data_IF_658455711130
#
_entry.id   IF_658455711130
#
_cell.length_a   1.000
_cell.length_b   1.000
_cell.length_c   1.000
_cell.angle_alpha   90.00
_cell.angle_beta   90.00
_cell.angle_gamma   90.00
#
_symmetry.space_group_name_H-M   'P 1'
#
loop_
_entity.id
_entity.type
_entity.pdbx_description
1 polymer ?
#
# COMPACT_ATOMS: atom_id res chain seq x y z
N UNK A 1 -3.75 24.21 -13.57
CA UNK A 1 -2.62 24.37 -12.91
C UNK A 1 -2.24 24.73 -11.46
N UNK A 2 -3.29 25.63 -11.20
CA UNK A 2 -3.42 25.55 -9.62
C UNK A 2 -4.17 24.20 -8.63
N UNK A 3 -4.94 23.68 -9.36
CA UNK A 3 -5.50 22.33 -9.52
C UNK A 3 -4.71 20.96 -9.01
N UNK A 4 -3.64 21.52 -9.78
CA UNK A 4 -2.17 20.20 -10.53
C UNK A 4 -1.75 19.91 -9.02
N UNK A 5 -1.30 21.63 -8.68
CA UNK A 5 -0.47 21.77 -7.75
C UNK A 5 -1.12 21.40 -6.26
N UNK A 6 -2.06 21.58 -6.20
CA UNK A 6 -2.89 21.44 -4.92
C UNK A 6 -2.78 19.74 -4.82
N UNK A 7 -3.18 19.08 -6.00
CA UNK A 7 -3.67 17.74 -6.00
C UNK A 7 -2.39 17.27 -5.51
N UNK A 8 -0.71 17.48 -6.19
CA UNK A 8 0.23 17.19 -5.59
C UNK A 8 0.65 17.76 -4.20
N UNK A 9 0.64 18.47 -3.82
CA UNK A 9 0.58 18.57 -2.13
C UNK A 9 -0.35 17.60 -1.66
N UNK A 10 -1.73 17.65 -1.48
CA UNK A 10 -2.41 16.32 -1.00
C UNK A 10 -1.60 14.94 -1.50
N UNK A 11 -1.33 14.58 -2.47
CA UNK A 11 -0.48 13.17 -2.52
C UNK A 11 0.53 13.00 -1.64
N UNK A 12 1.29 14.16 -1.72
CA UNK A 12 2.52 14.08 -0.87
C UNK A 12 2.21 14.24 1.00
N UNK A 13 1.28 14.95 0.82
CA UNK A 13 0.57 14.64 2.79
C UNK A 13 0.21 13.13 2.94
N UNK A 14 -0.94 13.43 2.09
CA UNK A 14 -1.31 11.49 2.34
C UNK A 14 -0.24 10.23 2.14
N UNK A 15 1.12 10.48 1.48
CA UNK A 15 2.43 9.52 1.49
C UNK A 15 2.69 9.81 2.55
N UNK A 16 3.15 10.67 3.38
CA UNK A 16 3.63 11.16 4.55
C UNK A 16 2.62 10.31 5.52
N UNK A 17 1.12 10.19 5.43
CA UNK A 17 0.07 9.65 6.19
C UNK A 17 0.59 8.22 6.23
N UNK A 18 0.83 7.75 5.00
CA UNK A 18 1.09 5.82 4.98
C UNK A 18 2.51 6.00 5.22
N UNK A 19 3.21 6.84 5.59
CA UNK A 19 4.52 6.71 6.28
C UNK A 19 4.61 6.33 7.60
N UNK A 20 3.37 7.27 8.39
CA UNK A 20 3.02 7.46 9.24
C UNK A 20 2.75 5.87 9.79
N UNK A 21 1.21 5.40 9.22
CA UNK A 21 0.92 4.06 9.15
C UNK A 21 1.66 3.03 9.32
N UNK A 22 2.55 3.14 8.25
CA UNK A 22 4.08 2.10 8.46
C UNK A 22 4.58 1.49 9.45
N UNK A 23 4.97 2.77 9.95
CA UNK A 23 5.58 2.63 11.74
C UNK A 23 5.00 1.73 12.59
N UNK A 24 3.56 1.54 12.64
CA UNK A 24 3.04 0.24 13.02
C UNK A 24 3.45 -0.42 12.97
N UNK A 25 4.14 -0.99 12.02
CA UNK A 25 4.51 -2.39 11.70
C UNK A 25 5.60 -3.01 12.51
N UNK A 26 5.30 -4.34 13.27
CA UNK A 26 6.56 -5.15 13.92
C UNK A 26 7.72 -5.47 13.02
N UNK A 27 7.69 -5.54 11.71
CA UNK A 27 8.38 -6.45 10.93
C UNK A 27 9.84 -5.55 11.06
N UNK A 28 10.95 -6.24 11.22
CA UNK A 28 12.09 -6.24 11.42
C UNK A 28 12.82 -5.76 9.83
N UNK A 29 12.40 -6.09 8.82
CA UNK A 29 13.10 -6.18 7.50
C UNK A 29 12.86 -4.42 6.90
N UNK A 30 11.32 -3.98 6.94
CA UNK A 30 11.31 -3.26 6.19
C UNK A 30 9.44 -3.31 6.27
N UNK A 31 9.23 -2.25 6.85
CA UNK A 31 7.99 -1.05 7.33
C UNK A 31 7.21 -1.05 6.52
N UNK A 32 6.27 -1.28 6.19
CA UNK A 32 5.34 -0.76 4.63
C UNK A 32 4.12 -0.13 5.81
N UNK A 33 3.32 0.85 4.68
CA UNK A 33 1.72 1.36 5.55
C UNK A 33 1.50 1.46 3.92
N UNK A 34 0.23 1.00 3.49
CA UNK A 34 -0.79 1.23 2.61
C UNK A 34 -2.24 2.04 3.05
N UNK A 35 -2.98 3.02 2.15
CA UNK A 35 -4.19 3.93 2.75
C UNK A 35 -4.89 3.72 1.34
N UNK A 36 -6.52 3.40 1.81
CA UNK A 36 -7.34 3.95 0.24
C UNK A 36 -7.91 4.92 1.04
N UNK A 37 -7.91 6.01 -0.11
CA UNK A 37 -8.19 7.78 0.08
C UNK A 37 -9.11 7.65 -0.83
N UNK A 38 -10.57 8.34 -0.70
CA UNK A 38 -11.14 8.87 -1.43
C UNK A 38 -10.67 10.01 -2.68
N UNK A 39 -10.98 9.62 -3.67
CA UNK A 39 -10.74 10.92 -4.91
C UNK A 39 -10.24 11.92 -4.60
N UNK A 40 -11.39 12.72 -3.87
CA UNK A 40 -11.53 13.65 -3.34
C UNK A 40 -10.98 14.16 -2.60
N UNK A 41 -9.71 13.40 -1.95
CA UNK A 41 -8.74 13.56 -0.91
C UNK A 41 -10.17 13.91 0.86
N UNK A 42 -11.25 13.21 0.64
CA UNK A 42 -11.87 13.72 1.94
C UNK A 42 -12.13 12.78 2.82
N UNK A 43 -11.58 11.69 2.44
CA UNK A 43 -11.86 10.56 3.78
C UNK A 43 -10.80 9.46 3.36
N UNK A 44 -10.47 8.70 4.46
CA UNK A 44 -9.24 7.55 4.27
C UNK A 44 -10.46 6.26 4.69
N UNK A 45 -10.47 5.14 3.82
CA UNK A 45 -11.56 4.41 4.06
C UNK A 45 -10.87 3.35 4.71
N UNK A 46 -9.57 2.96 4.53
CA UNK A 46 -9.10 1.62 4.82
C UNK A 46 -7.71 1.88 4.94
N UNK A 47 -7.17 1.21 6.34
CA UNK A 47 -5.10 1.14 5.74
C UNK A 47 -4.91 0.40 6.17
N UNK A 48 -3.83 -0.41 5.99
CA UNK A 48 -3.16 -1.39 6.23
C UNK A 48 -1.41 -1.42 6.86
N UNK A 49 -0.94 -2.45 7.34
CA UNK A 49 0.25 -2.33 7.52
C UNK A 49 1.13 -3.77 7.31
N UNK A 50 2.04 -3.90 7.15
CA UNK A 50 2.47 -5.62 7.33
C UNK A 50 2.77 -6.06 8.48
N UNK A 51 2.11 -6.97 8.47
CA UNK A 51 2.01 -7.93 9.73
C UNK A 51 1.02 -8.98 9.92
N UNK A 52 1.48 -9.83 10.83
CA UNK A 52 0.81 -11.13 11.07
C UNK A 52 -0.84 -11.14 10.80
N UNK A 53 -1.29 -12.15 10.82
CA UNK A 53 -2.68 -12.17 11.52
C UNK A 53 -3.37 -11.51 12.84
N UNK A 54 -4.29 -11.53 12.91
CA UNK A 54 -5.22 -10.56 14.23
C UNK A 54 -4.45 -12.15 15.49
N UNK A 55 -4.07 -11.70 16.45
CA UNK A 55 -3.71 -12.65 17.53
C UNK A 55 -2.74 -13.52 17.68
N UNK A 56 -1.99 -13.63 16.35
CA UNK A 56 -0.59 -14.34 16.07
C UNK A 56 0.55 -14.38 17.72
N UNK A 57 0.76 -14.99 17.34
CA UNK A 57 1.86 -15.19 18.75
C UNK A 57 2.92 -14.45 17.84
N UNK A 58 3.65 -13.11 19.59
CA UNK A 58 4.96 -12.52 18.41
C UNK A 58 6.13 -12.58 19.20
N UNK A 59 7.52 -12.64 18.12
CA UNK A 59 8.45 -13.06 18.84
C UNK A 59 8.73 -11.68 19.40
N UNK A 60 9.50 -12.19 20.82
CA UNK A 60 10.41 -10.54 21.17
C UNK A 60 11.51 -9.54 20.32
N UNK A 61 12.15 -10.51 19.80
CA UNK A 61 13.11 -10.23 18.42
C UNK A 61 12.85 -9.85 17.06
N UNK A 62 11.83 -10.46 16.20
CA UNK A 62 11.31 -10.29 15.05
C UNK A 62 10.41 -9.82 15.02
N UNK A 63 9.47 -9.54 15.71
CA UNK A 63 7.88 -9.28 16.01
C UNK A 63 7.00 -10.20 15.80
N UNK A 64 7.63 -10.91 14.82
CA UNK A 64 6.38 -12.28 14.41
C UNK A 64 7.37 -13.54 14.30
N UNK A 65 6.86 -14.82 14.78
CA UNK A 65 7.19 -16.04 14.07
C UNK A 65 7.51 -15.95 13.12
N UNK A 66 6.81 -15.46 12.41
CA UNK A 66 6.65 -16.14 10.62
C UNK A 66 7.48 -15.14 9.73
N UNK A 67 8.13 -14.40 10.55
CA UNK A 67 8.86 -13.34 9.84
C UNK A 67 10.18 -13.80 9.18
N UNK A 68 10.61 -14.01 8.31
CA UNK A 68 12.15 -13.94 7.27
C UNK A 68 12.88 -12.34 6.90
N UNK A 69 13.98 -12.38 7.38
CA UNK A 69 14.61 -11.77 6.78
C UNK A 69 15.31 -12.19 5.66
N UNK A 70 15.19 -13.20 4.70
CA UNK A 70 15.25 -13.42 3.28
C UNK A 70 14.48 -12.81 2.69
N UNK A 71 14.88 -11.98 1.41
CA UNK A 71 13.74 -11.30 0.43
C UNK A 71 12.87 -12.29 0.12
N UNK A 72 11.70 -11.85 -0.11
CA UNK A 72 10.48 -12.32 -0.33
C UNK A 72 9.81 -13.67 0.20
N UNK A 73 10.69 -14.34 1.25
CA UNK A 73 10.30 -15.26 2.39
C UNK A 73 9.40 -14.48 3.73
N UNK A 74 9.27 -13.85 3.48
CA UNK A 74 8.90 -13.12 4.76
C UNK A 74 7.33 -13.84 4.79
N UNK A 75 7.25 -14.35 5.79
CA UNK A 75 5.76 -14.81 6.21
C UNK A 75 4.36 -13.64 7.12
N UNK A 76 4.95 -12.29 6.97
CA UNK A 76 3.81 -11.60 6.82
C UNK A 76 2.66 -10.49 6.04
N UNK A 77 1.51 -10.57 6.46
CA UNK A 77 0.72 -10.23 5.41
C UNK A 77 1.14 -9.10 4.94
N UNK A 78 1.03 -8.78 3.56
CA UNK A 78 2.01 -7.26 2.96
C UNK A 78 0.37 -6.41 3.73
N UNK A 79 1.10 -5.01 3.29
CA UNK A 79 0.05 -3.96 3.94
C UNK A 79 -1.07 -3.69 2.89
N UNK A 80 -0.94 -4.18 1.92
CA UNK A 80 -1.75 -3.90 0.99
C UNK A 80 -3.02 -5.16 0.79
N UNK A 81 -2.66 -6.04 1.28
CA UNK A 81 -3.39 -7.52 1.41
C UNK A 81 -4.63 -6.47 2.71
N UNK A 82 -3.63 -5.91 3.46
CA UNK A 82 -4.30 -5.51 5.11
C UNK A 82 -5.47 -4.78 5.12
N UNK A 83 -5.27 -3.73 3.85
CA UNK A 83 -5.88 -2.43 4.16
C UNK A 83 -6.87 -3.27 3.06
N UNK A 84 -6.79 -3.92 2.30
CA UNK A 84 -7.98 -4.36 1.37
C UNK A 84 -8.83 -5.67 2.32
N UNK A 85 -8.55 -6.25 3.10
CA UNK A 85 -9.05 -6.72 4.22
C UNK A 85 -10.21 -5.73 5.21
N UNK A 86 -9.85 -4.81 5.01
CA UNK A 86 -10.35 -3.81 5.79
C UNK A 86 -11.44 -3.35 5.67
N UNK A 87 -10.88 -2.87 3.64
CA UNK A 87 -12.01 -2.00 2.84
C UNK A 87 -13.37 -2.15 2.86
N UNK A 88 -14.29 -1.84 2.88
CA UNK A 88 -16.22 -1.99 2.88
C UNK A 88 -16.54 -0.94 2.40
N UNK A 89 -15.91 -0.35 1.82
CA UNK A 89 -16.65 0.80 0.70
C UNK A 89 -17.07 -0.46 -0.60
N UNK A 90 -18.70 0.08 -1.23
CA UNK A 90 -18.85 -0.46 -2.37
C UNK A 90 -18.30 -0.45 -3.43
N UNK A 91 -17.49 0.99 -3.76
CA UNK A 91 -17.12 1.20 -4.81
C UNK A 91 -15.43 1.61 -4.99
N UNK A 92 -14.87 0.81 -4.78
CA UNK A 92 -13.22 1.17 -4.96
C UNK A 92 -12.35 2.09 -6.03
N UNK A 93 -13.28 1.93 -7.40
CA UNK A 93 -12.81 2.83 -8.01
C UNK A 93 -13.09 4.19 -8.44
N UNK A 94 -13.65 4.29 -6.97
CA UNK A 94 -13.45 5.83 -6.01
C UNK A 94 -12.94 6.26 -5.28
N UNK A 95 -11.70 5.27 -5.20
CA UNK A 95 -10.44 5.51 -4.14
C UNK A 95 -9.30 5.10 -4.97
N UNK A 96 -8.05 5.94 -4.22
CA UNK A 96 -7.23 5.88 -4.92
C UNK A 96 -6.23 4.76 -3.38
N UNK A 97 -5.35 4.07 -4.05
CA UNK A 97 -4.47 3.54 -2.88
C UNK A 97 -3.30 4.06 -3.07
N UNK A 98 -2.54 4.46 -1.69
CA UNK A 98 -1.42 5.01 -1.43
C UNK A 98 -0.49 4.16 -0.63
N UNK A 99 0.64 3.74 -1.05
CA UNK A 99 1.76 2.78 -0.41
C UNK A 99 2.99 3.26 -0.14
N UNK A 100 3.53 3.10 0.95
CA UNK A 100 5.19 3.86 0.99
C UNK A 100 5.92 3.35 -0.20
N UNK A 101 5.81 2.13 -0.49
CA UNK A 101 6.88 1.53 -1.65
C UNK A 101 5.71 0.60 -2.10
N UNK A 102 6.65 0.86 -3.96
CA UNK A 102 6.02 0.13 -4.58
C UNK A 102 5.12 -1.21 -4.46
N UNK A 103 4.16 -1.70 -4.89
CA UNK A 103 3.61 -3.03 -4.40
C UNK A 103 3.77 -4.68 -5.47
N UNK A 104 4.40 -5.18 -4.93
CA UNK A 104 4.91 -6.53 -5.05
C UNK A 104 4.14 -6.95 -6.33
N UNK A 105 4.36 -7.47 -7.42
CA UNK A 105 3.68 -8.21 -8.15
C UNK A 105 2.20 -8.82 -8.10
N UNK A 106 2.17 -9.89 -7.11
CA UNK A 106 1.28 -10.17 -6.06
C UNK A 106 -0.13 -9.22 -5.51
N UNK A 107 0.96 -8.10 -5.24
CA UNK A 107 -0.16 -7.38 -4.78
C UNK A 107 -0.57 -6.32 -5.48
N UNK A 108 -0.04 -6.31 -6.25
CA UNK A 108 -0.26 -4.89 -7.93
C UNK A 108 -1.89 -5.79 -8.15
N UNK A 109 -1.72 -7.63 -8.32
CA UNK A 109 -2.60 -8.04 -9.37
C UNK A 109 -4.07 -8.06 -8.48
N UNK A 110 -3.68 -8.02 -7.00
CA UNK A 110 -4.53 -7.91 -5.75
C UNK A 110 -5.85 -6.61 -6.18
N UNK A 111 -4.74 -5.74 -5.86
CA UNK A 111 -5.37 -4.47 -5.93
C UNK A 111 -6.06 -3.99 -7.52
N UNK A 112 -5.65 -4.59 -8.44
CA UNK A 112 -6.54 -4.73 -9.56
C UNK A 112 -7.74 -5.59 -9.68
N UNK A 113 -7.83 -6.68 -8.88
CA UNK A 113 -9.20 -7.46 -8.83
C UNK A 113 -9.95 -6.72 -7.15
N UNK A 114 -9.28 -6.17 -6.80
CA UNK A 114 -10.07 -5.70 -5.69
C UNK A 114 -10.94 -4.46 -6.58
N UNK A 115 -10.61 -3.73 -7.63
CA UNK A 115 -11.28 -2.57 -8.50
C UNK A 115 -10.80 -1.16 -8.36
N UNK A 116 -9.61 -1.30 -7.38
CA UNK A 116 -8.89 -0.10 -7.60
C UNK A 116 -8.65 0.39 -8.87
N UNK A 117 -8.24 1.80 -9.30
CA UNK A 117 -8.18 1.93 -10.21
C UNK A 117 -6.82 3.17 -10.53
N UNK A 118 -6.25 3.82 -9.63
CA UNK A 118 -5.22 4.86 -9.09
C UNK A 118 -4.92 4.24 -7.95
N UNK A 119 -3.01 3.79 -8.41
CA UNK A 119 -2.45 3.39 -7.43
C UNK A 119 -0.92 4.43 -7.62
N UNK A 120 -0.74 4.81 -6.00
CA UNK A 120 0.22 5.40 -5.96
C UNK A 120 1.80 4.88 -4.78
N UNK A 121 2.45 5.53 -4.82
CA UNK A 121 3.87 5.35 -4.39
C UNK A 121 4.57 5.73 -3.88
N UNK A 122 5.01 6.12 -2.58
CA UNK A 122 6.43 7.25 -2.24
C UNK A 122 7.70 6.61 -2.57
N UNK A 123 8.28 5.56 -2.54
CA UNK A 123 9.50 4.77 -2.84
C UNK A 123 9.49 3.47 -3.68
N UNK A 124 10.34 3.34 -4.93
CA UNK A 124 10.37 2.39 -5.02
C UNK A 124 11.19 1.18 -4.24
N UNK A 125 10.39 -0.19 -4.69
CA UNK A 125 11.02 -1.19 -4.04
C UNK A 125 11.13 -2.16 -4.49
N UNK A 126 12.59 -2.54 -4.85
CA UNK A 126 12.96 -4.10 -5.85
C UNK A 126 12.46 -3.97 -7.13
N UNK A 127 12.55 -4.76 -7.85
CA UNK A 127 11.99 -5.32 -9.42
C UNK A 127 10.81 -4.35 -9.55
N UNK A 128 10.27 -3.27 -10.45
CA UNK A 128 8.96 -2.17 -10.65
C UNK A 128 8.33 -3.03 -11.84
N UNK A 129 9.45 -3.56 -12.95
CA UNK A 129 9.14 -4.08 -14.31
C UNK A 129 7.81 -4.64 -14.16
N UNK A 130 6.81 -5.12 -13.48
CA UNK A 130 5.59 -5.84 -13.62
C UNK A 130 4.73 -4.47 -13.29
N UNK A 131 5.22 -2.96 -12.95
CA UNK A 131 4.00 -2.31 -12.94
C UNK A 131 3.33 -1.67 -13.90
N UNK A 132 4.15 -1.46 -14.78
CA UNK A 132 3.74 -1.12 -16.51
C UNK A 132 2.34 -2.42 -17.11
N UNK A 133 2.97 -3.09 -17.39
CA UNK A 133 2.22 -4.15 -17.81
C UNK A 133 0.56 -4.22 -17.06
N UNK A 134 0.81 -4.61 -15.74
CA UNK A 134 -0.32 -4.69 -14.93
C UNK A 134 -1.46 -3.61 -14.99
N UNK A 135 -0.54 -2.18 -14.33
CA UNK A 135 -1.25 -1.11 -14.08
C UNK A 135 -1.44 -0.69 -15.68
N UNK A 136 -0.65 0.15 -16.60
CA UNK A 136 -0.78 0.76 -17.62
C UNK A 136 -1.26 -0.22 -18.90
N UNK A 137 -1.05 -1.27 -18.88
CA UNK A 137 -1.93 -2.42 -20.00
C UNK A 137 -3.58 -2.20 -19.80
N UNK A 138 -3.92 -2.06 -18.38
CA UNK A 138 -5.77 -2.26 -17.65
C UNK A 138 -5.91 -0.62 -17.70
N UNK A 139 -4.95 0.11 -18.23
CA UNK A 139 -5.91 1.90 -18.11
C UNK A 139 -5.90 1.92 -17.08
N UNK A 140 -5.28 1.98 -15.82
CA UNK A 140 -4.81 2.55 -14.18
C UNK A 140 -3.86 3.42 -13.86
N UNK A 141 -4.09 4.53 -13.59
CA UNK A 141 -3.64 5.43 -13.44
C UNK A 141 -2.62 4.91 -12.30
N UNK A 142 -1.48 5.50 -12.58
CA UNK A 142 -0.26 4.76 -11.41
C UNK A 142 1.16 5.62 -11.39
N UNK A 143 1.53 6.04 -10.42
CA UNK A 143 2.71 6.88 -10.34
C UNK A 143 3.89 6.53 -9.23
N UNK A 144 5.62 7.25 -9.18
CA UNK A 144 5.86 7.51 -7.70
C UNK A 144 5.64 8.84 -7.42
N UNK A 145 5.46 9.17 -6.16
CA UNK A 145 5.04 10.43 -5.78
C UNK A 145 6.18 11.03 -4.28
N UNK A 146 6.83 9.96 -4.67
CA UNK A 146 8.14 10.25 -3.54
C UNK A 146 9.18 10.90 -4.36
#
# INVERSE_FOLDING_TARGET
>A
MKSQIRRQQKLKLFGEIAQQIASLSVASRLKVGAIAVKNDFSKIASFGYNGSYSNAPINSVTGTEEESLEPGQSGLIHAEINMIAKFREPDPENYMVIVTHSPCKMCTKVLVNAGFRQIYWVDDYRDTSHLWPILGGNGIEHKKIG
#
